data_IF_906850753879
#
_entry.id   IF_906850753879
#
_cell.length_a   1.000
_cell.length_b   1.000
_cell.length_c   1.000
_cell.angle_alpha   90.00
_cell.angle_beta   90.00
_cell.angle_gamma   90.00
#
_symmetry.space_group_name_H-M   'P 1'
#
loop_
_entity.id
_entity.type
_entity.pdbx_description
1 polymer ?
#
# COMPACT_ATOMS: atom_id res chain seq x y z
N UNK A 1 3.78 -10.11 3.98
CA UNK A 1 2.57 -9.70 3.54
C UNK A 1 1.94 -10.30 2.47
N UNK A 2 0.36 -10.88 2.34
CA UNK A 2 -0.24 -11.97 1.44
C UNK A 2 -0.90 -11.23 -0.32
N UNK A 3 -0.67 -10.54 -0.54
CA UNK A 3 -1.27 -9.63 -1.77
C UNK A 3 -2.32 -9.58 -1.79
N UNK A 4 -2.84 -9.25 -0.63
CA UNK A 4 -4.13 -8.93 -0.15
C UNK A 4 -4.40 -7.65 -1.01
N UNK A 5 -5.54 -7.81 -2.02
CA UNK A 5 -6.37 -6.22 -2.52
C UNK A 5 -7.15 -6.39 -3.33
N UNK A 6 -8.09 -5.50 -3.48
CA UNK A 6 -9.27 -5.28 -4.23
C UNK A 6 -9.50 -4.21 -5.25
N UNK A 7 -10.00 -4.31 -6.27
CA UNK A 7 -10.03 -3.17 -6.93
C UNK A 7 -11.16 -2.07 -7.27
N UNK A 8 -10.43 -0.85 -6.99
CA UNK A 8 -11.50 -0.06 -6.72
C UNK A 8 -11.99 0.48 -7.90
N UNK A 9 -13.00 0.48 -8.60
CA UNK A 9 -13.82 1.22 -9.56
C UNK A 9 -15.06 2.32 -8.86
N UNK A 10 -15.91 3.02 -10.16
CA UNK A 10 -16.76 3.99 -9.77
C UNK A 10 -17.67 3.21 -8.91
N UNK A 11 -18.00 2.21 -8.83
CA UNK A 11 -19.18 1.58 -8.70
C UNK A 11 -19.38 0.85 -7.00
N UNK A 12 -18.05 0.84 -6.56
CA UNK A 12 -17.19 -0.12 -5.28
C UNK A 12 -17.06 1.68 -4.61
N UNK A 13 -16.59 3.01 -5.17
CA UNK A 13 -16.34 4.33 -4.43
C UNK A 13 -17.49 4.72 -4.19
N UNK A 14 -17.93 4.45 -4.80
CA UNK A 14 -19.48 5.16 -4.74
C UNK A 14 -20.46 5.59 -3.46
N UNK A 15 -20.65 4.09 -3.08
CA UNK A 15 -21.27 4.18 -1.34
C UNK A 15 -20.26 4.75 -0.27
N UNK A 16 -18.97 5.18 -0.58
CA UNK A 16 -18.42 5.70 0.45
C UNK A 16 -17.76 7.29 0.80
N UNK A 17 -18.34 7.09 -0.71
CA UNK A 17 -18.43 9.31 -0.98
C UNK A 17 -18.38 10.33 0.53
N UNK A 18 -17.85 10.97 0.77
CA UNK A 18 -18.24 11.74 1.95
C UNK A 18 -18.29 10.78 3.51
N UNK A 19 -18.24 9.45 3.43
CA UNK A 19 -18.14 8.52 4.93
C UNK A 19 -16.66 8.67 5.17
N UNK A 20 -16.81 8.93 6.78
CA UNK A 20 -15.78 8.87 7.69
C UNK A 20 -15.63 7.30 7.82
N UNK A 21 -14.12 7.30 8.12
CA UNK A 21 -13.85 5.76 8.56
C UNK A 21 -12.93 4.81 7.29
N UNK A 22 -12.42 4.20 7.98
CA UNK A 22 -11.66 3.08 6.95
C UNK A 22 -12.33 1.67 6.09
N UNK A 23 -13.32 1.77 6.77
CA UNK A 23 -14.25 0.54 6.35
C UNK A 23 -14.31 0.14 4.44
N UNK A 24 -13.80 0.54 4.15
CA UNK A 24 -13.47 0.77 2.29
C UNK A 24 -12.76 -0.72 2.00
N UNK A 25 -11.56 -0.42 2.69
CA UNK A 25 -9.85 -1.05 2.23
C UNK A 25 -9.45 -1.75 3.51
N UNK A 26 -9.56 -1.37 4.63
CA UNK A 26 -9.71 -1.16 6.57
C UNK A 26 -8.21 -0.13 6.69
N UNK A 27 -7.98 -0.71 7.80
CA UNK A 27 -6.02 0.06 8.27
C UNK A 27 -5.33 -0.93 8.87
N UNK A 28 -3.93 -1.26 8.88
CA UNK A 28 -3.26 -1.94 9.62
C UNK A 28 -2.25 -1.27 10.27
N UNK A 29 -1.22 -1.39 10.86
CA UNK A 29 -0.19 -0.97 11.63
C UNK A 29 1.22 -1.62 11.33
N UNK A 30 1.17 -2.66 10.55
CA UNK A 30 2.54 -3.30 10.46
C UNK A 30 3.21 -2.80 10.00
N UNK A 31 4.77 -3.05 10.32
CA UNK A 31 5.50 -1.88 9.96
C UNK A 31 6.54 -2.76 8.87
N UNK A 32 6.87 -1.78 8.27
CA UNK A 32 8.22 -2.79 6.86
C UNK A 32 9.57 -2.31 7.57
N UNK A 33 10.21 -3.57 7.96
CA UNK A 33 11.67 -3.27 8.39
C UNK A 33 12.74 -4.49 7.86
N UNK A 34 12.31 -5.52 7.75
CA UNK A 34 13.44 -6.82 7.39
C UNK A 34 13.40 -6.58 5.70
N UNK A 35 14.99 -7.37 4.99
CA UNK A 35 14.68 -7.42 3.84
C UNK A 35 13.71 -8.05 3.47
N UNK A 36 13.48 -9.09 3.57
CA UNK A 36 12.09 -10.15 3.68
C UNK A 36 10.75 -9.69 3.23
N UNK A 37 10.52 -8.25 4.15
CA UNK A 37 9.26 -7.61 3.62
C UNK A 37 9.42 -6.85 2.95
N UNK A 38 10.83 -6.19 2.66
CA UNK A 38 10.64 -5.16 1.45
C UNK A 38 10.66 -5.88 0.04
N UNK A 39 11.11 -7.05 0.33
CA UNK A 39 11.29 -7.89 -0.92
C UNK A 39 9.81 -8.33 -1.19
N UNK A 40 9.05 -8.94 -0.43
CA UNK A 40 7.27 -9.06 -0.52
C UNK A 40 7.11 -8.16 -1.08
N UNK A 41 6.93 -7.04 -0.76
CA UNK A 41 6.38 -5.83 -1.25
C UNK A 41 6.97 -5.34 -2.90
N UNK A 42 7.93 -5.20 -3.09
CA UNK A 42 8.16 -5.32 -4.49
C UNK A 42 7.73 -6.36 -5.32
N UNK A 43 8.16 -7.36 -4.65
CA UNK A 43 7.60 -8.84 -5.47
C UNK A 43 5.56 -8.18 -5.84
N UNK A 44 4.89 -7.62 -4.92
CA UNK A 44 3.79 -7.15 -5.04
C UNK A 44 3.51 -6.61 -6.34
N UNK A 45 4.38 -5.56 -6.24
CA UNK A 45 4.36 -4.53 -6.81
C UNK A 45 4.25 -4.50 -8.51
N UNK A 46 5.61 -5.61 -8.79
CA UNK A 46 5.82 -6.19 -9.83
C UNK A 46 4.49 -7.05 -10.13
N UNK A 47 4.07 -7.74 -9.51
CA UNK A 47 3.34 -8.90 -10.01
C UNK A 47 1.87 -7.70 -10.38
N UNK A 48 1.28 -7.01 -9.97
CA UNK A 48 0.55 -6.27 -9.84
C UNK A 48 0.36 -5.06 -11.31
N UNK A 49 1.45 -4.91 -11.79
CA UNK A 49 2.06 -4.15 -12.67
C UNK A 49 1.79 -2.43 -12.05
N UNK A 50 1.98 -1.76 -10.66
CA UNK A 50 1.62 -1.36 -10.59
C UNK A 50 3.05 0.50 -10.97
N UNK A 51 2.53 1.13 -11.55
CA UNK A 51 3.64 2.64 -11.87
C UNK A 51 3.77 3.26 -10.19
N UNK A 52 2.81 3.03 -9.09
CA UNK A 52 2.72 4.01 -8.30
C UNK A 52 2.40 3.35 -6.89
N UNK A 53 2.67 3.76 -5.66
CA UNK A 53 1.77 3.30 -4.58
C UNK A 53 1.87 4.54 -3.91
N UNK A 54 0.49 4.62 -3.41
CA UNK A 54 0.20 5.62 -2.39
C UNK A 54 -0.01 4.98 -1.09
N UNK A 55 0.83 5.67 0.05
CA UNK A 55 0.23 5.18 1.56
C UNK A 55 -0.56 6.34 2.36
N UNK A 56 -1.76 6.17 2.57
CA UNK A 56 -2.46 7.19 3.74
C UNK A 56 -2.35 7.19 5.31
N UNK A 57 -1.34 8.01 6.01
CA UNK A 57 -1.97 7.67 6.82
C UNK A 57 -0.78 8.52 7.67
N UNK A 58 -0.44 8.83 9.30
CA UNK A 58 0.22 9.27 9.60
C UNK A 58 1.87 9.24 9.90
N UNK A 59 2.98 9.62 10.70
CA UNK A 59 4.13 9.71 10.81
C UNK A 59 4.80 7.92 10.47
N UNK A 60 4.23 7.30 11.39
CA UNK A 60 4.55 5.73 11.04
C UNK A 60 4.34 5.08 9.48
N UNK A 61 3.37 5.19 8.83
CA UNK A 61 3.27 5.20 7.86
C UNK A 61 3.72 5.72 6.59
N UNK A 62 3.86 6.85 7.09
CA UNK A 62 4.91 8.03 5.76
C UNK A 62 6.60 7.52 6.12
N UNK A 63 6.91 6.56 7.17
CA UNK A 63 8.31 6.26 7.30
C UNK A 63 8.70 4.84 6.56
N UNK A 64 7.23 3.60 6.50
CA UNK A 64 7.24 3.08 5.35
C UNK A 64 7.19 3.51 4.41
N UNK A 65 6.39 4.56 3.76
CA UNK A 65 6.50 4.95 2.62
C UNK A 65 8.39 5.50 1.99
N UNK A 66 8.50 6.21 2.92
CA UNK A 66 10.13 6.72 2.68
C UNK A 66 11.06 5.41 2.14
N UNK A 67 10.61 4.63 3.07
CA UNK A 67 12.07 3.37 3.26
C UNK A 67 11.48 2.41 1.94
N UNK A 68 10.26 2.19 1.80
CA UNK A 68 10.33 1.30 0.33
C UNK A 68 10.17 2.29 -1.03
N UNK A 69 10.27 3.65 -1.09
CA UNK A 69 10.60 4.41 -2.31
C UNK A 69 12.28 4.27 -2.24
N UNK A 70 12.61 4.26 -1.21
CA UNK A 70 14.39 4.07 -1.45
C UNK A 70 14.55 2.90 -1.56
N UNK A 71 13.95 1.98 -1.37
CA UNK A 71 14.30 -0.16 -1.59
C UNK A 71 13.85 0.18 -3.09
N UNK A 72 13.13 0.72 -3.39
CA UNK A 72 11.94 0.32 -4.85
C UNK A 72 12.89 1.23 -6.09
N UNK A 73 13.70 2.39 -5.83
CA UNK A 73 14.50 2.81 -6.44
C UNK A 73 15.51 2.18 -7.50
N UNK A 74 15.92 0.78 -7.08
CA UNK A 74 16.95 0.21 -7.96
C UNK A 74 16.45 -0.95 -9.02
N UNK A 75 15.08 -1.23 -8.87
CA UNK A 75 14.12 -1.92 -8.89
C UNK A 75 13.54 -1.58 -10.42
N UNK A 76 12.90 -0.21 -10.10
CA UNK A 76 11.74 0.37 -11.20
C UNK A 76 12.61 1.65 -12.37
#
# INVERSE_FOLDING_TARGET
MKCKYVELNAEYIQPYRNQGGFDMICSGRDKIETPEQFKQAEETAKKLDLDGLVVIDGDDSNTNACLLAENFRYYF
#
